data_IF_162890110565
#
_entry.id   IF_162890110565
#
_cell.length_a   1.000
_cell.length_b   1.000
_cell.length_c   1.000
_cell.angle_alpha   90.00
_cell.angle_beta   90.00
_cell.angle_gamma   90.00
#
_symmetry.space_group_name_H-M   'P 1'
#
loop_
_entity.id
_entity.type
_entity.pdbx_description
1 polymer ?
#
# COMPACT_ATOMS: atom_id res chain seq x y z
N UNK A 1 -6.33 4.17 -16.07
CA UNK A 1 -6.11 6.01 -15.32
C UNK A 1 -5.32 5.05 -14.51
N UNK A 2 -5.01 5.91 -13.46
CA UNK A 2 -3.67 6.27 -11.75
C UNK A 2 -4.40 4.39 -11.61
N UNK A 3 -5.17 4.66 -11.06
CA UNK A 3 -5.62 3.20 -10.50
C UNK A 3 -4.95 1.97 -11.06
N UNK A 4 -5.25 2.11 -12.12
CA UNK A 4 -5.27 0.64 -12.88
C UNK A 4 -3.15 0.46 -12.99
N UNK A 5 -3.05 1.60 -13.70
CA UNK A 5 -1.76 2.04 -13.76
C UNK A 5 -0.75 1.13 -12.07
N UNK A 6 -1.49 1.21 -11.33
CA UNK A 6 -1.08 1.14 -9.78
C UNK A 6 -1.07 -0.93 -9.31
N UNK A 7 -2.23 -0.87 -9.67
CA UNK A 7 -3.15 -2.42 -9.67
C UNK A 7 -2.23 -3.36 -10.95
N UNK A 8 -2.02 -2.77 -11.98
CA UNK A 8 -1.01 -3.60 -12.87
C UNK A 8 0.46 -3.41 -12.15
N UNK A 9 0.83 -2.66 -12.08
CA UNK A 9 2.14 -2.27 -11.33
C UNK A 9 2.49 -3.58 -10.08
N UNK A 10 1.54 -3.29 -9.28
CA UNK A 10 1.20 -4.85 -8.31
C UNK A 10 1.58 -6.00 -8.59
N UNK A 11 0.09 -6.40 -10.03
CA UNK A 11 0.56 -7.90 -10.35
C UNK A 11 1.84 -7.72 -11.48
N UNK A 12 3.02 -7.20 -11.96
CA UNK A 12 3.62 -7.29 -12.69
C UNK A 12 4.97 -7.35 -11.64
N UNK A 13 4.49 -7.17 -9.71
CA UNK A 13 5.46 -7.01 -8.90
C UNK A 13 5.49 -8.63 -8.44
N UNK A 14 4.32 -9.84 -9.27
CA UNK A 14 3.72 -10.74 -8.30
C UNK A 14 3.04 -10.58 -7.05
N UNK A 15 2.18 -9.51 -6.68
CA UNK A 15 1.86 -9.42 -5.43
C UNK A 15 0.07 -9.77 -6.18
N UNK A 16 -0.46 -10.45 -4.54
CA UNK A 16 -1.85 -10.98 -4.78
C UNK A 16 -2.32 -11.80 -3.30
N UNK A 17 -2.88 -12.88 -3.64
CA UNK A 17 -3.75 -13.22 -2.51
C UNK A 17 -2.71 -13.46 -1.47
N UNK A 18 -2.65 -13.24 0.06
CA UNK A 18 -1.77 -13.37 1.23
C UNK A 18 -0.96 -12.46 1.08
N UNK A 19 -0.62 -11.67 0.24
CA UNK A 19 -0.07 -10.91 0.70
C UNK A 19 -0.32 -9.87 1.61
N UNK A 20 0.73 -8.22 1.60
CA UNK A 20 0.23 -7.30 2.37
C UNK A 20 0.77 -6.23 1.64
N UNK A 21 0.03 -4.85 1.64
CA UNK A 21 1.03 -3.69 0.78
C UNK A 21 0.67 -2.84 1.75
N UNK A 22 1.85 -2.26 2.34
CA UNK A 22 1.93 -0.85 3.25
C UNK A 22 1.15 0.31 2.30
N UNK A 23 0.51 1.11 2.98
CA UNK A 23 -0.10 2.43 2.26
C UNK A 23 -0.08 3.51 2.93
N UNK A 24 -0.27 4.79 3.10
CA UNK A 24 -0.11 5.57 3.92
C UNK A 24 -1.52 5.71 4.17
N UNK A 25 -1.77 6.24 5.54
CA UNK A 25 -3.39 6.34 5.54
C UNK A 25 -4.12 7.26 5.24
N UNK A 26 -3.10 8.53 4.95
CA UNK A 26 -3.13 10.19 4.27
C UNK A 26 -3.16 10.09 2.87
N UNK A 27 -3.95 9.55 2.06
CA UNK A 27 -3.75 8.58 0.77
C UNK A 27 -5.25 8.91 -0.07
N UNK A 28 -5.26 8.96 -1.49
CA UNK A 28 -6.52 8.72 -2.01
C UNK A 28 -6.96 7.09 -2.03
N UNK A 29 -8.30 6.73 -1.91
CA UNK A 29 -9.17 5.44 -1.35
C UNK A 29 -8.67 4.56 -2.81
N UNK A 30 -8.14 5.29 -4.15
CA UNK A 30 -7.87 4.54 -5.33
C UNK A 30 -6.52 3.56 -5.27
N UNK A 31 -5.70 4.11 -4.72
CA UNK A 31 -4.35 3.97 -3.88
C UNK A 31 -4.48 2.25 -3.21
N UNK A 32 -5.14 2.20 -2.15
CA UNK A 32 -6.02 1.01 -1.40
C UNK A 32 -6.79 0.24 -2.39
N UNK A 33 -7.48 0.60 -2.84
CA UNK A 33 -8.17 -0.11 -3.96
C UNK A 33 -7.62 -1.07 -5.07
N UNK A 34 -6.31 -0.13 -5.43
CA UNK A 34 -5.51 -0.92 -6.59
C UNK A 34 -5.19 -2.04 -5.58
N UNK A 35 -4.35 -2.04 -4.46
CA UNK A 35 -4.04 -3.13 -3.94
C UNK A 35 -5.25 -4.42 -3.56
N UNK A 36 -6.58 -3.97 -3.14
CA UNK A 36 -7.07 -4.83 -2.91
C UNK A 36 -7.58 -5.57 -4.20
N UNK A 37 -7.83 -4.63 -5.51
CA UNK A 37 -7.85 -5.71 -6.78
C UNK A 37 -6.67 -6.49 -7.19
N UNK A 38 -5.40 -5.92 -6.88
CA UNK A 38 -4.34 -7.20 -6.70
C UNK A 38 -4.63 -8.26 -6.00
N UNK A 39 -5.83 -8.52 -4.86
CA UNK A 39 -6.43 -9.56 -3.91
C UNK A 39 -5.29 -9.26 -2.91
N UNK A 40 -4.16 -8.37 -2.51
CA UNK A 40 -3.43 -8.33 -1.52
C UNK A 40 -4.28 -7.34 -0.61
N UNK A 41 -3.85 -7.26 0.62
CA UNK A 41 -4.48 -6.52 2.35
C UNK A 41 -3.47 -5.47 2.11
N UNK A 42 -4.68 -4.10 2.03
CA UNK A 42 -4.02 -3.00 2.28
C UNK A 42 -3.93 -3.26 3.51
N UNK A 43 -2.09 -2.66 4.21
CA UNK A 43 -1.80 -2.08 5.57
C UNK A 43 -1.67 -0.64 5.74
N UNK A 44 -2.01 -0.28 6.41
CA UNK A 44 -2.49 1.06 6.70
C UNK A 44 -1.11 2.09 8.06
N UNK A 45 -0.52 2.49 7.33
CA UNK A 45 0.42 3.37 8.49
C UNK A 45 0.76 4.99 7.98
N UNK A 46 0.89 5.63 9.32
CA UNK A 46 0.95 6.80 9.47
C UNK A 46 1.78 7.75 8.76
N UNK A 47 1.74 8.89 8.37
CA UNK A 47 2.37 10.12 7.83
C UNK A 47 3.09 10.66 8.47
N UNK A 48 3.96 11.41 8.15
CA UNK A 48 4.92 12.50 8.82
C UNK A 48 4.34 13.41 8.73
N UNK A 49 3.73 14.11 10.12
CA UNK A 49 2.78 15.45 9.91
C UNK A 49 3.51 16.87 9.32
N UNK A 50 4.82 16.85 8.58
CA UNK A 50 6.14 17.66 8.31
C UNK A 50 6.09 17.60 6.64
N UNK A 51 5.80 16.61 6.48
CA UNK A 51 5.90 16.34 4.96
C UNK A 51 4.65 15.60 4.26
N UNK A 52 3.65 14.86 5.25
CA UNK A 52 2.47 14.45 4.26
C UNK A 52 3.05 13.06 3.43
N UNK A 53 3.91 12.63 3.94
CA UNK A 53 4.36 11.51 3.77
C UNK A 53 4.44 10.38 4.28
N UNK A 54 4.27 9.22 3.86
CA UNK A 54 4.45 7.85 4.62
C UNK A 54 5.80 7.87 5.81
N UNK A 55 5.33 7.59 7.45
CA UNK A 55 6.64 8.23 8.29
C UNK A 55 7.50 6.85 7.87
N UNK A 56 8.37 6.76 8.06
CA UNK A 56 9.70 5.52 7.64
C UNK A 56 9.65 4.82 9.11
N UNK A 57 9.18 5.25 10.42
CA UNK A 57 8.86 4.38 11.91
C UNK A 57 7.41 3.98 11.54
N UNK A 58 6.49 4.09 11.21
CA UNK A 58 5.10 3.75 10.90
C UNK A 58 5.45 2.65 9.61
N UNK A 59 5.93 2.95 8.80
CA UNK A 59 6.17 1.65 7.93
C UNK A 59 6.91 0.49 8.20
N UNK A 60 7.92 1.02 9.17
CA UNK A 60 8.74 -0.44 9.72
C UNK A 60 8.07 -0.84 10.64
N UNK A 61 7.24 -0.67 11.37
CA UNK A 61 5.98 -1.38 12.24
C UNK A 61 5.02 -2.06 11.74
N UNK A 62 4.81 -1.66 10.82
CA UNK A 62 3.86 -2.25 9.77
C UNK A 62 4.09 -3.54 9.04
N UNK A 63 5.98 -3.60 9.01
CA UNK A 63 6.52 -4.70 8.19
C UNK A 63 5.83 -6.28 8.88
N UNK A 64 4.72 -7.51 8.36
CA UNK A 64 5.21 -8.74 8.52
C UNK A 64 5.62 -9.44 7.87
N UNK A 65 5.49 -11.03 7.73
CA UNK A 65 5.95 -11.75 6.92
C UNK A 65 5.49 -11.77 5.51
N UNK A 66 4.58 -11.19 5.57
CA UNK A 66 3.58 -10.99 4.69
C UNK A 66 3.73 -10.31 3.30
N UNK A 67 4.27 -9.10 3.94
CA UNK A 67 4.92 -7.55 3.02
C UNK A 67 5.40 -7.46 2.42
#
# INVERSE_FOLDING_TARGET
NGTDAIHLALLAAGVGPGDEVVVPALTSTFTALAVSMAGATPVFADVDPGTGTLDPAAFEAAITPQT
#
